data_IF_425194557958
#
_entry.id   IF_425194557958
#
_cell.length_a   1.000
_cell.length_b   1.000
_cell.length_c   1.000
_cell.angle_alpha   90.00
_cell.angle_beta   90.00
_cell.angle_gamma   90.00
#
_symmetry.space_group_name_H-M   'P 1'
#
loop_
_entity.id
_entity.type
_entity.pdbx_description
1 polymer ?
#
# COMPACT_ATOMS: atom_id res chain seq x y z
N UNK A 1 -31.23 43.49 41.73
CA UNK A 1 -30.09 42.75 41.27
C UNK A 1 -29.10 42.14 42.29
N UNK A 2 -29.23 40.87 41.61
CA UNK A 2 -28.35 39.73 42.09
C UNK A 2 -27.34 39.35 41.28
N UNK A 3 -25.92 39.69 41.22
CA UNK A 3 -24.78 38.74 40.57
C UNK A 3 -24.88 37.41 41.15
N UNK A 4 -24.57 36.46 40.15
CA UNK A 4 -24.30 35.18 40.37
C UNK A 4 -23.54 34.63 39.43
N UNK A 5 -21.93 35.05 39.41
CA UNK A 5 -21.12 35.03 39.02
C UNK A 5 -20.34 33.99 39.23
N UNK A 6 -20.54 32.35 39.00
CA UNK A 6 -20.21 31.00 39.22
C UNK A 6 -19.44 30.50 37.93
N UNK A 7 -18.35 31.40 37.51
CA UNK A 7 -17.79 30.51 36.26
C UNK A 7 -16.92 29.22 36.90
N UNK A 8 -17.69 28.28 36.60
CA UNK A 8 -16.87 27.03 36.75
C UNK A 8 -15.63 26.72 36.12
N UNK A 9 -14.77 27.15 36.29
CA UNK A 9 -13.42 26.91 35.82
C UNK A 9 -13.22 25.35 36.22
N UNK A 10 -13.75 24.57 34.73
CA UNK A 10 -13.37 23.31 34.66
C UNK A 10 -12.35 22.79 33.57
N UNK A 11 -11.37 23.11 33.51
CA UNK A 11 -10.48 22.71 32.44
C UNK A 11 -9.03 22.78 32.72
N UNK A 12 -8.56 22.60 33.46
CA UNK A 12 -7.06 22.47 32.97
C UNK A 12 -6.40 21.18 33.12
N UNK A 13 -6.63 19.98 33.25
CA UNK A 13 -5.60 18.33 33.32
C UNK A 13 -5.55 17.87 32.08
N UNK A 14 -4.91 17.50 31.11
CA UNK A 14 -4.52 16.24 30.64
C UNK A 14 -3.43 16.95 29.44
N UNK A 15 -2.49 18.01 29.41
CA UNK A 15 -0.86 17.85 28.56
C UNK A 15 0.24 17.41 28.69
N UNK A 16 -0.14 16.32 29.18
CA UNK A 16 1.75 15.85 29.81
C UNK A 16 1.40 13.98 29.60
N UNK A 17 1.16 13.61 28.19
CA UNK A 17 1.61 12.19 27.73
C UNK A 17 2.22 12.24 25.99
N UNK A 18 2.73 13.03 25.81
CA UNK A 18 3.61 13.27 24.31
C UNK A 18 4.85 13.37 24.69
N UNK A 19 5.63 12.88 26.29
CA UNK A 19 6.90 12.57 25.95
C UNK A 19 7.80 11.55 25.94
N UNK A 20 6.67 10.50 25.92
CA UNK A 20 7.34 8.87 25.72
C UNK A 20 7.20 8.48 24.35
N UNK A 21 8.03 8.93 23.71
CA UNK A 21 8.95 8.37 22.59
C UNK A 21 7.76 7.80 21.40
N UNK A 22 8.18 8.14 19.79
CA UNK A 22 8.07 7.09 19.06
C UNK A 22 9.43 6.70 18.52
N UNK A 23 10.80 6.69 19.01
CA UNK A 23 11.75 5.96 18.67
C UNK A 23 11.59 4.52 18.76
N UNK A 24 10.74 3.92 19.40
CA UNK A 24 10.53 2.63 19.84
C UNK A 24 9.99 1.95 18.70
N UNK A 25 9.62 2.05 17.46
CA UNK A 25 8.89 1.72 16.33
C UNK A 25 9.84 1.87 14.85
N UNK A 26 10.95 1.84 15.52
CA UNK A 26 11.84 1.65 14.39
C UNK A 26 12.97 0.38 13.98
N UNK A 27 12.72 -0.53 15.19
CA UNK A 27 13.71 -1.56 15.13
C UNK A 27 12.77 -3.01 15.27
N UNK A 28 12.25 -2.95 14.37
CA UNK A 28 11.42 -4.41 13.86
C UNK A 28 11.44 -4.10 12.46
N UNK A 29 12.30 -4.16 11.48
CA UNK A 29 12.46 -4.59 10.60
C UNK A 29 13.09 -6.14 10.93
N UNK A 30 12.21 -6.95 11.13
CA UNK A 30 12.64 -8.34 10.60
C UNK A 30 13.67 -8.50 9.55
N UNK A 31 14.59 -8.72 9.76
CA UNK A 31 15.71 -9.95 8.73
C UNK A 31 14.27 -10.88 7.91
N UNK A 32 13.66 -10.60 7.24
CA UNK A 32 13.31 -11.39 6.37
C UNK A 32 14.52 -11.67 5.27
N UNK A 33 15.26 -12.71 5.65
CA UNK A 33 15.60 -13.71 4.90
C UNK A 33 14.80 -14.07 3.71
N UNK A 34 14.71 -13.50 2.69
CA UNK A 34 13.39 -13.60 1.65
C UNK A 34 13.53 -13.42 0.66
N UNK A 35 14.04 -14.33 -0.49
CA UNK A 35 14.54 -13.91 -2.16
C UNK A 35 15.96 -14.65 -2.29
N UNK A 36 15.94 -15.53 -2.44
CA UNK A 36 17.02 -16.11 -3.51
C UNK A 36 17.51 -15.36 -4.39
N UNK A 37 18.27 -14.34 -5.49
CA UNK A 37 18.42 -13.82 -6.58
C UNK A 37 17.41 -14.37 -7.32
N UNK A 38 15.73 -13.74 -7.54
CA UNK A 38 15.28 -13.76 -8.99
C UNK A 38 16.05 -14.53 -10.04
N UNK A 39 15.80 -15.50 -10.39
CA UNK A 39 16.21 -15.78 -11.87
C UNK A 39 15.64 -14.94 -13.01
N UNK A 40 16.92 -13.86 -13.44
CA UNK A 40 15.99 -12.75 -14.19
C UNK A 40 15.66 -13.26 -16.17
N UNK A 41 16.08 -14.27 -15.89
CA UNK A 41 15.12 -15.17 -17.33
C UNK A 41 13.80 -15.63 -16.89
N UNK A 42 13.64 -15.97 -15.81
CA UNK A 42 12.00 -16.63 -15.38
C UNK A 42 11.38 -15.49 -15.17
N UNK A 43 11.75 -14.40 -14.56
CA UNK A 43 11.16 -13.19 -14.31
C UNK A 43 10.54 -12.77 -15.59
N UNK A 44 11.45 -12.78 -16.48
CA UNK A 44 11.31 -12.06 -17.35
C UNK A 44 10.20 -12.91 -18.89
N UNK A 45 10.12 -14.20 -18.54
CA UNK A 45 9.28 -15.54 -18.72
C UNK A 45 7.97 -14.66 -18.48
N UNK A 46 8.05 -14.48 -16.98
CA UNK A 46 6.92 -14.11 -16.25
C UNK A 46 6.32 -12.99 -16.30
N UNK A 47 6.84 -12.43 -16.85
CA UNK A 47 6.65 -10.83 -17.17
C UNK A 47 5.40 -10.89 -18.55
N UNK A 48 6.54 -11.65 -19.72
CA UNK A 48 5.86 -11.67 -20.70
C UNK A 48 4.31 -12.28 -20.75
N UNK A 49 4.97 -13.62 -20.03
CA UNK A 49 3.14 -14.81 -20.22
C UNK A 49 2.33 -14.15 -18.67
N UNK A 50 2.58 -13.12 -18.48
CA UNK A 50 1.82 -12.23 -17.34
C UNK A 50 1.28 -13.35 -16.25
N UNK A 51 2.25 -13.69 -15.56
CA UNK A 51 2.15 -14.78 -14.47
C UNK A 51 2.69 -14.57 -13.61
N UNK A 52 2.17 -15.55 -12.12
CA UNK A 52 2.79 -14.96 -10.79
C UNK A 52 2.69 -13.44 -10.08
N UNK A 53 3.57 -12.92 -9.89
CA UNK A 53 3.22 -11.39 -9.35
C UNK A 53 2.53 -10.81 -10.68
N UNK A 54 2.89 -11.02 -11.38
CA UNK A 54 2.46 -10.29 -13.08
C UNK A 54 0.79 -10.65 -13.08
N UNK A 55 0.11 -11.54 -12.70
CA UNK A 55 -1.36 -11.61 -13.33
C UNK A 55 -1.91 -10.67 -11.95
N UNK A 56 -2.96 -9.71 -13.35
CA UNK A 56 -2.99 -8.88 -12.68
C UNK A 56 -5.00 -9.13 -12.63
N UNK A 57 -5.59 -9.54 -13.12
CA UNK A 57 -6.74 -9.72 -13.11
C UNK A 57 -7.41 -10.59 -11.58
N UNK A 58 -6.91 -12.16 -11.74
CA UNK A 58 -6.51 -12.55 -10.19
C UNK A 58 -6.65 -11.92 -9.06
N UNK A 59 -5.51 -10.92 -9.24
CA UNK A 59 -5.31 -10.00 -7.70
C UNK A 59 -5.51 -8.89 -7.55
N UNK A 60 -6.46 -8.26 -8.86
CA UNK A 60 -7.59 -7.36 -8.71
C UNK A 60 -8.94 -7.58 -8.06
N UNK A 61 -9.47 -8.90 -8.63
CA UNK A 61 -10.88 -9.29 -7.98
C UNK A 61 -10.39 -10.01 -6.10
N UNK A 62 -9.49 -10.43 -5.94
CA UNK A 62 -9.16 -11.02 -5.01
C UNK A 62 -8.93 -9.80 -4.02
N UNK A 63 -8.22 -8.55 -4.26
CA UNK A 63 -8.35 -7.21 -3.44
C UNK A 63 -9.69 -6.45 -3.16
N UNK A 64 -10.78 -6.32 -4.22
CA UNK A 64 -12.39 -5.75 -4.65
C UNK A 64 -12.52 -6.95 -3.44
N UNK A 65 -12.64 -8.14 -3.38
CA UNK A 65 -13.31 -9.09 -2.16
C UNK A 65 -12.91 -8.62 -0.85
N UNK A 66 -11.50 -8.78 -0.62
CA UNK A 66 -11.18 -8.38 0.40
C UNK A 66 -11.79 -6.63 0.93
N UNK A 67 -11.48 -6.11 0.00
CA UNK A 67 -12.20 -4.76 0.48
C UNK A 67 -13.51 -4.74 0.99
N UNK A 68 -14.58 -5.29 0.28
CA UNK A 68 -16.01 -5.77 0.66
C UNK A 68 -15.90 -6.34 2.17
N UNK A 69 -14.99 -7.10 2.04
CA UNK A 69 -14.66 -8.26 3.25
C UNK A 69 -14.73 -7.51 4.94
N UNK A 70 -13.87 -6.31 4.39
CA UNK A 70 -12.88 -5.19 5.26
C UNK A 70 -13.78 -4.07 5.51
N UNK A 71 -14.96 -3.64 4.73
CA UNK A 71 -16.15 -2.88 5.04
C UNK A 71 -17.02 -3.75 5.67
N UNK A 72 -17.42 -4.82 5.42
CA UNK A 72 -18.61 -5.82 6.44
C UNK A 72 -17.90 -5.99 7.85
N UNK A 73 -16.64 -5.99 7.89
CA UNK A 73 -15.83 -5.99 9.55
C UNK A 73 -15.91 -5.09 10.26
N UNK A 74 -15.83 -3.75 9.62
CA UNK A 74 -15.05 -2.52 10.00
C UNK A 74 -17.06 -1.97 10.09
N UNK A 75 -17.99 -3.03 9.39
CA UNK A 75 -19.53 -2.42 9.80
C UNK A 75 -19.78 -0.97 9.23
N UNK A 76 -19.41 -0.73 8.00
CA UNK A 76 -19.36 0.75 7.66
C UNK A 76 -20.84 1.06 7.41
N UNK A 77 -21.12 1.92 7.78
CA UNK A 77 -22.32 2.35 7.27
C UNK A 77 -22.57 2.86 5.65
N UNK A 78 -23.70 3.17 4.46
CA UNK A 78 -23.71 2.88 3.52
C UNK A 78 -22.86 5.22 3.11
N UNK A 79 -23.46 5.53 4.04
CA UNK A 79 -21.85 6.75 3.65
C UNK A 79 -20.46 6.57 3.73
N UNK A 80 -20.34 5.98 5.04
CA UNK A 80 -19.06 5.25 5.16
C UNK A 80 -18.53 4.84 4.09
N UNK A 81 -19.12 3.67 3.79
CA UNK A 81 -18.89 3.01 2.41
C UNK A 81 -18.78 3.46 1.06
N UNK A 82 -19.17 4.95 0.73
CA UNK A 82 -19.40 5.69 -0.37
C UNK A 82 -17.63 6.31 -0.21
N UNK A 83 -17.36 7.27 0.91
CA UNK A 83 -16.10 7.24 1.25
C UNK A 83 -15.39 6.40 1.44
N UNK A 84 -15.34 5.22 1.83
CA UNK A 84 -14.31 4.59 1.58
C UNK A 84 -14.24 3.96 -0.05
N UNK A 85 -15.42 4.09 -0.88
CA UNK A 85 -15.49 4.11 -2.66
C UNK A 85 -14.10 4.64 -3.13
N UNK A 86 -14.47 5.89 -2.66
CA UNK A 86 -13.55 7.16 -3.34
C UNK A 86 -12.47 7.03 -2.94
N UNK A 87 -11.80 6.42 -1.65
CA UNK A 87 -10.66 6.79 -1.35
C UNK A 87 -9.86 5.37 -2.11
N UNK A 88 -10.31 4.64 -1.90
CA UNK A 88 -9.42 3.76 -2.85
C UNK A 88 -9.75 3.87 -4.41
N UNK A 89 -10.55 4.60 -4.94
CA UNK A 89 -10.79 4.87 -6.58
C UNK A 89 -9.48 5.66 -6.63
N UNK A 90 -8.93 6.56 -5.55
CA UNK A 90 -7.78 7.44 -6.19
C UNK A 90 -6.77 6.61 -5.52
N UNK A 91 -6.59 5.60 -4.72
CA UNK A 91 -5.76 4.55 -4.76
C UNK A 91 -5.33 3.57 -6.10
N UNK A 92 -6.39 2.98 -6.73
CA UNK A 92 -6.46 2.74 -7.52
C UNK A 92 -5.59 3.12 -9.04
N UNK A 93 -5.72 4.72 -9.03
CA UNK A 93 -5.25 6.03 -9.99
C UNK A 93 -3.82 5.62 -9.64
N UNK A 94 -3.22 6.14 -8.24
CA UNK A 94 -1.80 6.20 -8.43
C UNK A 94 -1.27 5.05 -8.46
N UNK A 95 -1.90 3.63 -7.90
CA UNK A 95 -1.58 2.04 -8.31
C UNK A 95 -1.27 2.18 -9.42
N UNK A 96 -2.00 3.02 -10.96
CA UNK A 96 -1.64 2.45 -12.07
C UNK A 96 -0.88 3.23 -12.70
N UNK A 97 -0.81 4.22 -11.96
CA UNK A 97 0.87 5.22 -12.37
C UNK A 97 1.60 4.61 -12.53
N UNK A 98 1.98 3.79 -11.20
CA UNK A 98 3.45 3.45 -10.26
C UNK A 98 3.38 1.66 -11.32
N UNK A 99 2.49 1.59 -11.57
CA UNK A 99 2.00 0.15 -12.46
C UNK A 99 2.87 0.49 -13.79
N UNK A 100 2.36 1.36 -14.37
CA UNK A 100 3.00 1.34 -16.05
C UNK A 100 4.31 2.65 -15.98
N UNK A 101 4.78 2.79 -15.44
CA UNK A 101 6.63 3.20 -14.36
C UNK A 101 7.19 2.15 -14.10
N UNK A 102 6.50 0.91 -13.37
CA UNK A 102 7.03 -0.50 -13.33
C UNK A 102 7.32 -1.51 -14.64
N UNK A 103 6.16 -1.30 -15.55
CA UNK A 103 5.80 -2.07 -16.81
C UNK A 103 7.18 -1.75 -17.57
N UNK A 104 7.42 0.09 -17.57
CA UNK A 104 8.57 0.59 -18.67
C UNK A 104 10.20 0.32 -18.22
N UNK A 105 10.06 0.02 -16.77
CA UNK A 105 11.26 -0.95 -16.15
C UNK A 105 11.79 -1.74 -16.67
N UNK A 106 10.91 -2.67 -15.97
CA UNK A 106 10.14 -4.37 -16.99
C UNK A 106 11.04 -4.23 -18.52
N UNK A 107 10.25 -3.98 -18.84
CA UNK A 107 10.34 -3.64 -20.38
C UNK A 107 12.13 -3.45 -20.61
N UNK A 108 12.38 -2.42 -20.38
CA UNK A 108 14.14 -2.00 -20.41
C UNK A 108 14.73 -3.32 -20.12
N UNK A 109 14.57 -3.51 -18.94
CA UNK A 109 15.52 -4.69 -17.91
C UNK A 109 15.56 -5.92 -18.83
N UNK A 110 14.09 -6.69 -19.88
CA UNK A 110 14.29 -8.05 -20.14
C UNK A 110 14.76 -7.12 -21.68
N UNK A 111 14.69 -6.09 -22.35
CA UNK A 111 15.22 -5.28 -23.42
C UNK A 111 17.22 -5.92 -23.54
N UNK A 112 17.35 -4.89 -22.17
CA UNK A 112 18.64 -4.80 -22.69
C UNK A 112 19.55 -6.33 -22.14
N UNK A 113 18.41 -7.64 -22.14
CA UNK A 113 19.60 -8.54 -21.73
C UNK A 113 19.36 -9.55 -23.46
N UNK A 114 17.98 -9.08 -24.15
CA UNK A 114 18.57 -9.51 -25.59
C UNK A 114 19.54 -8.96 -26.57
N UNK A 115 20.51 -8.24 -26.00
CA UNK A 115 21.55 -7.17 -26.54
C UNK A 115 22.93 -7.93 -26.34
N UNK A 116 22.87 -8.18 -25.10
CA UNK A 116 24.05 -8.94 -24.63
C UNK A 116 24.29 -10.04 -24.58
N UNK A 117 23.25 -10.85 -25.34
CA UNK A 117 23.39 -12.62 -25.32
C UNK A 117 23.35 -12.55 -26.75
N UNK A 118 23.07 -11.54 -27.47
CA UNK A 118 23.23 -11.88 -29.42
C UNK A 118 24.95 -11.35 -29.82
N UNK A 119 25.82 -10.58 -29.07
CA UNK A 119 27.29 -9.86 -28.65
C UNK A 119 28.08 -10.58 -27.97
N UNK A 120 27.99 -12.15 -27.93
CA UNK A 120 28.74 -13.34 -27.57
C UNK A 120 28.43 -14.53 -28.31
N UNK A 121 28.11 -14.01 -29.74
CA UNK A 121 28.31 -15.58 -30.93
C UNK A 121 29.26 -14.60 -31.53
#
# INVERSE_FOLDING_TARGET
MKRNASVITAGLLTAALMAASPFALADHHGKNKQGGKWDKQEMCENFREGKGPFNREERREAMEERRAEMADRLKLTDEQREIWAQMHAEQREKYQQRMQQWQEKMEQRCGENSDRGNNRK
#
